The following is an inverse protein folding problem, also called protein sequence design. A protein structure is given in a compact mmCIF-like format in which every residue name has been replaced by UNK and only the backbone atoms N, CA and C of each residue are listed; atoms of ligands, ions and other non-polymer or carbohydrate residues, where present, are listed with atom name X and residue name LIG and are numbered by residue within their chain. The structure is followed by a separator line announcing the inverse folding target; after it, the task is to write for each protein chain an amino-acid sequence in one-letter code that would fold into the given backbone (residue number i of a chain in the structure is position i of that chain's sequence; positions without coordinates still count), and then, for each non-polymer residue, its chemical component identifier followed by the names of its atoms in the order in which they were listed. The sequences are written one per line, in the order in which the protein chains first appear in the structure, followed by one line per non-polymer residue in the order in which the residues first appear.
data_IF_476281314551
#
_entry.id   IF_476281314551
#
_cell.length_a   1.000
_cell.length_b   1.000
_cell.length_c   1.000
_cell.angle_alpha   90.00
_cell.angle_beta   90.00
_cell.angle_gamma   90.00
#
_symmetry.space_group_name_H-M   'P 1'
#
loop_
_entity.id
_entity.type
_entity.pdbx_description
1 polymer ?
#
# COMPACT_ATOMS: atom_id res chain seq x y z
N UNK A 1 9.99 20.34 11.98
CA UNK A 1 8.45 20.51 12.32
C UNK A 1 7.79 19.46 12.98
N UNK A 2 7.19 19.66 14.02
CA UNK A 2 6.11 18.62 14.51
C UNK A 2 5.34 19.15 13.96
N UNK A 3 4.77 18.93 12.60
CA UNK A 3 3.75 19.58 12.38
C UNK A 3 2.64 18.34 12.77
N UNK A 4 1.47 19.01 13.24
CA UNK A 4 0.33 18.06 14.19
C UNK A 4 -0.51 17.47 12.99
N UNK A 5 -0.64 16.09 13.50
CA UNK A 5 -1.19 15.42 12.33
C UNK A 5 -2.26 15.86 11.85
N UNK A 6 -2.80 16.62 11.09
CA UNK A 6 -4.30 16.85 10.93
C UNK A 6 -5.25 15.00 11.27
N UNK A 7 -6.60 16.39 11.85
CA UNK A 7 -7.78 14.86 11.99
C UNK A 7 -9.13 15.14 11.19
N UNK A 8 -9.02 14.45 11.30
CA UNK A 8 -10.99 14.02 10.26
C UNK A 8 -11.52 15.22 10.43
N UNK A 9 -12.18 15.89 9.95
CA UNK A 9 -13.57 16.84 10.27
C UNK A 9 -14.97 15.73 10.31
N UNK A 10 -15.76 15.97 10.24
CA UNK A 10 -17.24 15.11 10.65
C UNK A 10 -17.46 14.93 8.72
N UNK A 11 -17.22 16.09 8.23
CA UNK A 11 -17.31 15.61 6.69
C UNK A 11 -16.17 14.99 5.87
N UNK A 12 -15.19 14.80 6.85
CA UNK A 12 -14.00 13.52 6.02
C UNK A 12 -14.82 12.31 6.66
N UNK A 13 -14.73 11.92 7.49
CA UNK A 13 -15.58 10.87 8.06
C UNK A 13 -17.03 10.11 6.72
N UNK A 14 -17.98 11.38 6.76
CA UNK A 14 -18.95 10.68 5.96
C UNK A 14 -18.45 10.63 4.54
N UNK A 15 -17.93 11.68 4.06
CA UNK A 15 -16.89 11.65 2.47
C UNK A 15 -16.63 10.06 2.64
N UNK A 16 -15.66 9.37 3.23
CA UNK A 16 -14.94 8.34 3.75
C UNK A 16 -15.77 7.27 3.37
N UNK A 17 -17.09 7.89 4.40
CA UNK A 17 -18.31 6.14 4.78
C UNK A 17 -18.84 6.39 2.89
N UNK A 18 -19.16 7.07 2.33
CA UNK A 18 -20.00 7.15 1.25
C UNK A 18 -19.30 6.98 0.44
N UNK A 19 -17.59 7.07 0.18
CA UNK A 19 -16.88 6.33 -0.59
C UNK A 19 -16.74 5.23 -0.26
N UNK A 20 -16.65 4.16 0.68
CA UNK A 20 -16.33 2.86 1.27
C UNK A 20 -17.47 2.04 1.04
N UNK A 21 -18.99 2.17 0.92
CA UNK A 21 -19.92 1.66 0.90
C UNK A 21 -19.75 1.61 -1.07
N UNK A 22 -19.58 2.58 -1.47
CA UNK A 22 -19.69 2.50 -3.30
C UNK A 22 -18.45 2.16 -3.59
N UNK A 23 -17.12 1.59 -3.04
CA UNK A 23 -16.32 0.65 -3.32
C UNK A 23 -16.59 -0.90 -3.08
N UNK A 24 -17.49 -0.86 -1.90
CA UNK A 24 -17.59 -2.37 -1.42
C UNK A 24 -18.03 -3.48 -2.35
N UNK A 25 -18.71 -2.91 -3.70
CA UNK A 25 -19.33 -3.78 -4.95
C UNK A 25 -18.28 -4.36 -5.67
N UNK A 26 -17.06 -3.53 -5.77
CA UNK A 26 -15.78 -3.80 -7.02
C UNK A 26 -14.82 -3.98 -6.33
N UNK A 27 -14.53 -4.07 -4.69
CA UNK A 27 -13.26 -4.07 -3.76
C UNK A 27 -11.93 -5.55 -4.24
N UNK A 28 -12.75 -6.13 -4.81
CA UNK A 28 -11.94 -7.03 -5.59
C UNK A 28 -11.79 -7.90 -6.82
N UNK A 29 -10.94 -7.45 -7.83
CA UNK A 29 -9.48 -6.85 -7.68
C UNK A 29 -9.90 -5.08 -7.74
N UNK A 30 -10.69 -4.28 -7.81
CA UNK A 30 -10.57 -3.51 -8.24
C UNK A 30 -10.58 -2.57 -7.05
N UNK A 31 -9.93 -1.56 -6.89
CA UNK A 31 -9.75 -0.53 -5.58
C UNK A 31 -9.66 -1.48 -4.40
N UNK A 32 -8.49 -2.05 -4.83
CA UNK A 32 -8.22 -3.07 -3.15
C UNK A 32 -7.92 -1.75 -2.40
N UNK A 33 -6.57 -0.79 -2.86
CA UNK A 33 -5.90 -0.30 -1.74
C UNK A 33 -6.77 0.71 -1.32
N UNK A 34 -8.02 1.71 -2.01
CA UNK A 34 -8.89 2.46 -1.21
C UNK A 34 -9.97 1.70 -0.25
N UNK A 35 -10.41 0.90 -0.87
CA UNK A 35 -11.30 -0.05 -0.05
C UNK A 35 -10.66 0.12 1.17
N UNK A 36 -9.62 -0.82 1.71
CA UNK A 36 -8.80 -1.20 2.66
C UNK A 36 -8.23 0.41 3.66
N UNK A 37 -7.87 1.36 2.67
CA UNK A 37 -7.40 2.74 3.41
C UNK A 37 -8.43 3.23 3.98
N UNK A 38 -9.72 3.35 3.42
CA UNK A 38 -11.19 3.70 3.91
C UNK A 38 -11.73 3.01 4.90
N UNK A 39 -11.84 1.67 5.18
CA UNK A 39 -11.74 0.75 6.30
C UNK A 39 -10.78 1.13 7.42
N UNK A 40 -9.61 0.88 7.05
CA UNK A 40 -8.75 1.39 8.05
C UNK A 40 -8.98 2.79 8.91
N UNK A 41 -9.48 3.78 8.14
CA UNK A 41 -9.45 4.69 8.30
C UNK A 41 -10.88 4.96 9.49
N UNK A 42 -12.05 4.26 8.51
CA UNK A 42 -13.23 4.55 10.02
C UNK A 42 -13.19 3.61 10.86
N UNK A 43 -12.14 2.59 11.24
CA UNK A 43 -11.99 1.69 12.29
C UNK A 43 -10.17 2.81 13.41
N UNK A 44 -10.16 3.70 12.79
CA UNK A 44 -8.91 4.38 13.38
C UNK A 44 -8.11 3.39 13.73
N UNK A 45 -7.81 2.66 12.81
CA UNK A 45 -6.96 1.00 13.03
C UNK A 45 -5.05 1.64 12.65
N UNK A 46 -4.62 3.28 12.50
CA UNK A 46 -3.63 3.80 12.41
C UNK A 46 -3.91 5.20 12.65
N UNK A 47 -4.06 5.98 13.57
CA UNK A 47 -4.29 7.26 14.07
C UNK A 47 -3.01 8.02 13.37
N UNK A 48 -1.47 7.21 13.48
CA UNK A 48 -0.65 8.27 13.42
C UNK A 48 -0.83 8.82 11.55
N UNK A 49 -1.53 8.38 10.80
CA UNK A 49 -2.19 8.40 9.33
C UNK A 49 -3.54 8.59 9.15
N UNK A 50 -3.57 9.96 9.04
CA UNK A 50 -5.10 10.52 8.63
C UNK A 50 -4.80 10.03 7.09
N UNK A 51 -6.48 10.39 6.79
CA UNK A 51 -6.92 9.60 5.40
C UNK A 51 -7.74 10.61 4.93
N UNK A 52 -7.97 11.12 3.59
CA UNK A 52 -8.51 11.95 2.78
C UNK A 52 -9.21 11.49 1.46
N UNK A 53 -10.22 11.12 1.20
CA UNK A 53 -10.84 10.94 0.17
C UNK A 53 -11.70 11.56 -0.79
N UNK A 54 -11.41 11.82 -2.25
CA UNK A 54 -11.69 12.34 -3.07
C UNK A 54 -12.10 11.75 -4.17
N UNK A 55 -13.32 11.78 -5.37
CA UNK A 55 -13.49 11.57 -6.11
C UNK A 55 -13.89 11.84 -7.59
N UNK A 56 -14.14 11.42 -8.34
CA UNK A 56 -14.84 11.54 -10.00
C UNK A 56 -15.58 10.75 -10.44
N UNK A 57 -16.72 10.90 -10.78
CA UNK A 57 -17.24 9.62 -11.64
C UNK A 57 -16.69 10.10 -13.29
N UNK A 58 -16.27 8.74 -14.13
CA UNK A 58 -16.33 9.24 -15.21
C UNK A 58 -17.63 9.12 -16.69
N UNK A 59 -17.20 9.57 -17.25
CA UNK A 59 -18.81 9.14 -18.57
C UNK A 59 -19.60 7.87 -18.97
N UNK A 60 -18.89 6.66 -18.15
CA UNK A 60 -18.84 5.36 -18.55
C UNK A 60 -19.62 4.93 -17.31
N UNK A 61 -19.99 5.95 -16.20
CA UNK A 61 -20.79 5.44 -15.02
C UNK A 61 -19.84 4.77 -14.01
N UNK A 62 -18.35 4.62 -14.55
CA UNK A 62 -17.23 3.78 -13.30
C UNK A 62 -16.45 5.17 -12.57
N UNK A 63 -15.93 4.95 -11.43
CA UNK A 63 -15.35 6.62 -11.00
C UNK A 63 -13.85 6.46 -10.60
N UNK A 64 -13.28 7.16 -10.56
CA UNK A 64 -11.99 7.39 -9.68
C UNK A 64 -11.68 7.80 -9.01
N UNK A 65 -11.06 7.35 -7.68
CA UNK A 65 -11.07 7.30 -6.11
C UNK A 65 -9.20 7.78 -5.94
N UNK A 66 -9.25 8.88 -5.39
CA UNK A 66 -7.94 9.78 -5.08
C UNK A 66 -7.96 9.51 -3.59
N UNK A 67 -6.96 8.69 -2.70
CA UNK A 67 -7.19 9.13 -1.16
C UNK A 67 -5.19 9.66 -1.16
N UNK A 68 -5.31 11.06 -0.06
CA UNK A 68 -4.80 11.63 0.56
C UNK A 68 -4.19 11.23 1.98
N UNK A 69 -3.00 10.58 2.27
CA UNK A 69 -2.55 9.73 3.75
C UNK A 69 -1.47 10.55 4.21
N UNK A 70 -1.67 11.57 4.96
CA UNK A 70 -0.64 11.85 5.69
C UNK A 70 -0.37 11.54 6.95
N UNK A 71 0.69 10.99 6.98
CA UNK A 71 1.56 10.26 7.68
C UNK A 71 2.52 11.05 8.85
N UNK A 72 2.62 10.81 10.12
CA UNK A 72 3.08 11.32 10.74
C UNK A 72 4.82 11.43 10.75
N UNK A 73 5.49 10.41 10.61
CA UNK A 73 6.60 9.70 10.33
C UNK A 73 7.35 9.92 9.01
N UNK A 74 6.78 9.54 7.95
CA UNK A 74 7.43 9.20 6.34
C UNK A 74 6.70 10.22 5.62
N UNK A 75 6.72 10.51 4.54
CA UNK A 75 6.32 11.53 3.35
C UNK A 75 4.92 10.72 2.70
N UNK A 76 4.25 12.31 2.73
CA UNK A 76 2.60 12.04 2.36
C UNK A 76 2.34 10.97 1.45
N UNK A 77 1.33 10.08 1.07
CA UNK A 77 1.18 9.41 0.03
C UNK A 77 0.32 9.27 -0.33
N UNK A 78 0.05 9.34 -1.97
CA UNK A 78 -1.45 9.73 -2.70
C UNK A 78 -2.15 7.97 -3.36
N UNK A 79 -2.78 7.54 -2.86
CA UNK A 79 -3.57 6.07 -3.63
C UNK A 79 -4.62 7.26 -4.98
N UNK A 80 -4.45 6.08 -6.17
CA UNK A 80 -5.19 6.73 -7.26
C UNK A 80 -5.89 5.23 -8.25
N UNK A 81 -6.94 5.11 -7.99
CA UNK A 81 -7.69 3.68 -8.13
C UNK A 81 -9.03 3.78 -9.34
N UNK A 82 -9.23 2.84 -9.76
CA UNK A 82 -10.79 3.02 -10.52
C UNK A 82 -11.41 1.88 -10.83
N UNK A 83 -12.99 1.54 -10.91
CA UNK A 83 -13.21 0.53 -11.11
C UNK A 83 -13.61 0.47 -12.53
N UNK A 84 -13.70 1.47 -12.93
CA UNK A 84 -13.19 1.26 -14.80
C UNK A 84 -12.43 0.23 -15.59
N UNK A 85 -13.05 -0.37 -16.22
CA UNK A 85 -12.65 -1.54 -16.94
C UNK A 85 -11.47 -0.72 -18.59
N UNK A 86 -11.50 0.45 -18.50
CA UNK A 86 -11.11 1.46 -19.37
C UNK A 86 -9.53 1.60 -19.32
N UNK A 87 -8.45 1.56 -20.31
CA UNK A 87 -7.49 1.76 -20.20
C UNK A 87 -6.34 2.95 -20.44
N UNK A 88 -7.25 3.87 -21.23
CA UNK A 88 -7.35 4.82 -22.01
C UNK A 88 -7.93 6.13 -21.22
N UNK A 89 -7.33 7.05 -19.76
CA UNK A 89 -7.68 7.75 -18.93
C UNK A 89 -7.47 8.88 -19.97
N UNK A 90 -7.06 9.42 -20.80
CA UNK A 90 -6.85 11.27 -21.44
C UNK A 90 -7.74 11.62 -21.97
N UNK A 91 -8.78 10.69 -22.47
CA UNK A 91 -10.11 11.46 -23.07
C UNK A 91 -10.89 12.04 -21.71
N UNK A 92 -10.25 11.72 -20.07
CA UNK A 92 -11.22 12.03 -19.01
C UNK A 92 -10.02 12.87 -18.12
N UNK A 93 -9.43 12.88 -19.38
CA UNK A 93 -8.15 14.41 -18.64
C UNK A 93 -9.02 15.77 -17.70
N UNK A 94 -9.94 15.81 -18.43
CA UNK A 94 -10.37 17.12 -17.85
C UNK A 94 -11.15 17.15 -16.15
N UNK A 95 -12.08 16.01 -16.56
CA UNK A 95 -12.82 15.69 -14.87
C UNK A 95 -11.93 15.06 -13.60
N UNK A 96 -10.81 14.97 -14.59
CA UNK A 96 -9.50 14.45 -13.93
C UNK A 96 -8.53 15.71 -13.40
N UNK A 97 -8.58 15.97 -14.18
CA UNK A 97 -8.18 17.78 -13.81
C UNK A 97 -8.97 18.59 -12.61
N UNK A 98 -10.01 18.54 -12.70
CA UNK A 98 -10.97 19.18 -11.66
C UNK A 98 -10.68 18.09 -10.06
N UNK A 99 -10.41 16.76 -10.22
CA UNK A 99 -9.93 15.84 -9.18
C UNK A 99 -8.89 16.32 -8.30
N UNK A 100 -8.14 16.70 -9.35
CA UNK A 100 -6.51 16.65 -8.65
C UNK A 100 -6.53 18.75 -8.17
N UNK A 101 -7.39 19.52 -8.83
CA UNK A 101 -6.96 20.71 -8.49
C UNK A 101 -7.84 20.50 -7.11
N UNK A 102 -9.22 19.72 -6.60
CA UNK A 102 -9.71 19.85 -5.24
C UNK A 102 -8.38 19.36 -4.17
N UNK A 103 -7.58 18.18 -5.01
CA UNK A 103 -6.84 17.70 -3.91
C UNK A 103 -6.02 18.41 -3.56
N UNK A 104 -4.84 19.20 -4.48
CA UNK A 104 -4.28 20.35 -4.46
C UNK A 104 -4.56 21.80 -4.01
N UNK A 105 -5.74 21.75 -3.83
CA UNK A 105 -6.45 22.65 -3.16
C UNK A 105 -6.70 22.87 -1.44
N UNK A 106 -6.89 21.66 -1.33
CA UNK A 106 -7.08 21.23 0.19
C UNK A 106 -5.59 21.27 0.40
N UNK A 107 -4.61 20.19 -0.16
CA UNK A 107 -2.76 20.32 0.47
C UNK A 107 -2.30 20.60 -0.80
N UNK A 108 -2.03 22.26 -0.87
CA UNK A 108 -1.27 22.92 -1.56
C UNK A 108 0.45 22.32 -1.73
N UNK A 109 0.20 21.85 0.16
CA UNK A 109 2.20 21.51 0.06
C UNK A 109 2.20 19.73 -0.63
N UNK A 110 1.82 19.35 -1.11
CA UNK A 110 1.52 18.28 -2.51
C UNK A 110 2.47 18.57 -3.37
N UNK A 111 1.95 20.41 -3.86
CA UNK A 111 2.67 20.57 -5.01
C UNK A 111 3.88 21.52 -4.49
N UNK A 112 3.94 22.26 -3.18
CA UNK A 112 5.19 22.87 -2.60
C UNK A 112 6.66 22.41 -2.55
N UNK A 113 6.83 20.96 -2.89
CA UNK A 113 8.21 20.26 -3.31
C UNK A 113 8.54 19.41 -2.02
N UNK A 114 7.21 18.90 -1.34
CA UNK A 114 7.20 17.37 -0.59
C UNK A 114 7.68 15.84 -1.05
N UNK A 115 8.39 15.49 -1.21
CA UNK A 115 8.44 14.30 -1.18
C UNK A 115 7.43 13.65 -1.22
N UNK A 116 7.08 12.93 -2.01
CA UNK A 116 5.23 12.20 -2.13
C UNK A 116 5.59 10.54 -3.20
N UNK A 117 4.60 9.55 -2.43
CA UNK A 117 4.58 8.39 -2.96
C UNK A 117 3.21 7.92 -3.40
N UNK A 118 3.09 8.67 -5.09
CA UNK A 118 1.99 7.71 -5.21
C UNK A 118 1.72 6.27 -6.14
N UNK A 119 0.69 5.91 -5.12
CA UNK A 119 0.50 4.18 -5.63
C UNK A 119 -0.77 4.02 -6.75
N UNK A 120 -0.94 3.22 -7.49
CA UNK A 120 -1.86 2.99 -8.13
C UNK A 120 -1.81 2.46 -9.85
N UNK A 121 -2.85 2.22 -10.37
CA UNK A 121 -2.99 2.07 -11.81
C UNK A 121 -1.80 2.57 -12.64
N UNK A 122 -1.24 2.10 -13.72
CA UNK A 122 -0.10 2.99 -14.38
C UNK A 122 -1.04 4.08 -14.98
N UNK A 123 -2.01 3.76 -15.79
CA UNK A 123 -2.94 3.98 -17.09
C UNK A 123 -3.61 6.14 -15.89
N UNK A 124 -3.36 5.60 -15.04
CA UNK A 124 -4.07 6.58 -14.33
C UNK A 124 -3.14 7.70 -13.70
N UNK A 125 -2.17 6.98 -13.55
CA UNK A 125 -0.73 8.02 -13.00
C UNK A 125 -0.51 8.43 -14.40
N UNK A 126 -0.43 8.21 -15.35
CA UNK A 126 0.40 8.48 -16.36
C UNK A 126 -0.63 10.17 -17.24
N UNK A 127 -1.82 9.90 -16.13
CA UNK A 127 -3.04 11.55 -16.47
C UNK A 127 -2.38 12.11 -15.58
N UNK A 128 -2.09 11.76 -14.22
CA UNK A 128 -1.76 12.78 -12.91
C UNK A 128 -0.42 13.43 -13.51
N UNK A 129 0.72 12.26 -14.03
CA UNK A 129 1.95 12.92 -14.33
C UNK A 129 1.71 14.27 -15.49
N UNK A 130 0.80 14.01 -16.50
CA UNK A 130 0.54 15.29 -17.43
C UNK A 130 -0.01 16.44 -16.80
N UNK A 131 -0.69 16.30 -15.16
CA UNK A 131 -1.77 17.06 -14.45
C UNK A 131 -0.56 18.13 -13.82
N UNK A 132 0.54 17.24 -12.88
CA UNK A 132 1.59 17.80 -12.41
C UNK A 132 2.48 18.27 -13.30
N UNK A 133 3.34 17.92 -14.74
CA UNK A 133 3.56 18.67 -15.64
C UNK A 133 3.20 19.62 -15.76
N UNK A 134 2.15 19.99 -16.01
CA UNK A 134 1.50 21.53 -16.51
C UNK A 134 1.16 22.37 -15.46
N UNK A 135 1.18 21.68 -14.06
CA UNK A 135 1.09 22.75 -12.94
C UNK A 135 2.36 23.21 -12.94
N UNK A 136 3.28 22.47 -12.16
CA UNK A 136 4.46 22.30 -12.05
C UNK A 136 5.64 22.68 -13.06
N UNK A 137 5.64 23.08 -14.04
CA UNK A 137 6.40 23.53 -15.33
C UNK A 137 7.86 22.21 -15.21
N UNK A 138 7.91 20.69 -15.17
CA UNK A 138 8.48 20.47 -14.62
C UNK A 138 9.76 20.43 -13.74
N UNK A 139 9.13 20.81 -12.62
CA UNK A 139 10.15 21.01 -11.60
C UNK A 139 9.91 19.78 -10.47
N UNK A 140 9.85 18.47 -10.98
CA UNK A 140 9.91 17.75 -9.88
C UNK A 140 10.75 16.53 -10.88
N UNK A 141 11.02 15.90 -9.95
CA UNK A 141 11.67 14.10 -10.88
C UNK A 141 10.95 12.70 -9.93
N UNK A 142 10.66 11.85 -11.24
CA UNK A 142 10.10 10.48 -10.04
C UNK A 142 11.63 9.70 -10.37
N UNK A 143 11.03 8.59 -9.27
CA UNK A 143 11.01 6.97 -9.46
C UNK A 143 10.51 6.05 -9.08
N UNK A 144 10.70 5.50 -10.15
CA UNK A 144 9.33 4.70 -10.60
C UNK A 144 10.03 2.91 -10.07
N UNK A 145 9.01 1.96 -9.40
CA UNK A 145 8.83 0.72 -9.13
C UNK A 145 7.43 0.00 -9.63
N UNK A 146 8.05 -0.41 -10.40
CA UNK A 146 6.95 -0.91 -11.11
C UNK A 146 6.46 -2.64 -10.31
N UNK A 147 5.07 -2.85 -10.41
CA UNK A 147 4.37 -4.15 -9.64
C UNK A 147 3.43 -5.03 -10.36
N UNK A 148 3.46 -6.11 -9.39
CA UNK A 148 1.73 -6.65 -9.99
C UNK A 148 1.34 -6.89 -8.51
N UNK A 149 0.73 -6.85 -9.00
CA UNK A 149 -0.98 -7.12 -7.92
C UNK A 149 -1.50 -8.44 -7.49
N UNK A 150 -1.30 -9.12 -6.74
CA UNK A 150 -1.29 -10.48 -6.70
C UNK A 150 -2.43 -10.25 -4.85
N UNK A 151 -3.43 -11.25 -4.60
CA UNK A 151 -4.84 -11.41 -3.79
C UNK A 151 -4.96 -13.06 -3.85
N UNK A 152 -5.88 -12.72 -2.72
CA UNK A 152 -7.11 -14.00 -2.08
C UNK A 152 -7.89 -14.13 -2.59
N UNK A 153 -8.87 -14.73 -3.43
CA UNK A 153 -9.94 -14.83 -4.28
C UNK A 153 -11.13 -15.35 -2.64
N UNK A 154 -11.87 -15.53 -3.14
CA UNK A 154 -13.48 -15.74 -1.35
C UNK A 154 -12.65 -17.94 -1.03
N UNK A 155 -12.05 -18.48 -2.09
CA UNK A 155 -11.48 -19.83 -1.80
C UNK A 155 -10.59 -19.85 -1.35
N UNK A 156 -9.73 -18.98 -1.93
CA UNK A 156 -8.34 -19.02 -1.54
C UNK A 156 -8.04 -18.60 0.34
N UNK A 157 -9.43 -17.37 0.10
CA UNK A 157 -8.82 -17.37 1.93
C UNK A 157 -9.48 -18.84 2.55
N UNK A 158 -10.13 -19.08 2.29
CA UNK A 158 -11.06 -20.28 3.29
C UNK A 158 -9.63 -21.35 3.39
N UNK A 159 -9.01 -21.50 2.43
CA UNK A 159 -7.83 -22.41 2.10
C UNK A 159 -6.63 -22.03 3.23
N UNK A 160 -6.44 -20.81 2.96
CA UNK A 160 -5.47 -20.52 4.21
C UNK A 160 -5.87 -20.14 5.25
N UNK A 161 -7.52 -20.33 5.76
CA UNK A 161 -7.84 -20.46 7.08
C UNK A 161 -7.72 -21.88 7.54
N UNK A 162 -7.92 -22.58 6.67
CA UNK A 162 -7.69 -23.46 7.29
C UNK A 162 -6.50 -24.57 6.80
N UNK A 163 -5.34 -23.58 6.79
CA UNK A 163 -3.91 -23.78 6.69
C UNK A 163 -3.41 -24.41 8.21
N UNK A 164 -2.60 -25.63 8.33
CA UNK A 164 -1.94 -26.16 9.81
C UNK A 164 -0.36 -25.40 9.14
N UNK A 165 -0.04 -24.41 9.67
CA UNK A 165 1.21 -23.94 9.94
C UNK A 165 2.29 -24.77 10.50
N UNK A 166 3.08 -25.54 10.28
CA UNK A 166 4.26 -26.04 10.61
C UNK A 166 5.48 -25.35 10.75
N UNK A 167 6.38 -25.09 12.09
CA UNK A 167 8.06 -24.54 11.44
C UNK A 167 8.54 -25.77 12.38
N UNK A 168 10.17 -25.84 11.36
CA UNK A 168 11.22 -26.88 11.91
C UNK A 168 11.47 -26.47 13.07
N UNK A 169 12.13 -27.60 14.03
CA UNK A 169 12.46 -27.65 15.52
C UNK A 169 13.15 -26.28 15.65
N UNK A 170 12.65 -25.59 16.78
CA UNK A 170 13.40 -24.67 17.44
C UNK A 170 12.76 -23.21 17.38
N UNK A 171 11.78 -23.45 15.92
CA UNK A 171 11.34 -21.99 15.20
C UNK A 171 9.86 -22.13 16.05
N UNK A 172 8.91 -21.10 16.04
CA UNK A 172 8.21 -20.58 16.54
C UNK A 172 7.78 -19.24 15.99
N UNK A 173 6.12 -18.93 15.82
CA UNK A 173 5.72 -17.94 15.86
C UNK A 173 5.58 -17.11 16.89
N UNK A 174 5.63 -15.92 16.94
CA UNK A 174 5.11 -14.78 18.17
C UNK A 174 4.82 -13.72 17.89
N UNK A 175 4.47 -13.03 18.73
CA UNK A 175 3.52 -11.51 18.93
C UNK A 175 4.89 -10.66 18.53
N UNK A 176 4.91 -9.79 18.08
CA UNK A 176 5.81 -8.24 17.92
C UNK A 176 6.06 -7.92 19.05
N UNK A 177 7.18 -7.64 19.25
CA UNK A 177 7.90 -6.35 20.31
C UNK A 177 7.83 -5.08 19.74
N UNK A 178 7.17 -4.40 19.71
CA UNK A 178 7.94 -3.22 18.69
C UNK A 178 9.44 -2.54 19.03
N UNK A 179 9.66 -2.81 20.44
CA UNK A 179 11.08 -1.92 21.07
C UNK A 179 12.12 -3.23 20.80
N UNK A 180 12.17 -4.03 19.90
CA UNK A 180 12.78 -5.04 19.65
C UNK A 180 13.07 -5.51 18.56
N UNK A 181 11.66 -5.82 17.90
CA UNK A 181 11.61 -6.20 16.66
C UNK A 181 11.91 -4.75 15.32
N UNK A 182 11.59 -3.55 15.66
CA UNK A 182 11.37 -2.49 14.64
C UNK A 182 12.84 -2.20 14.31
N UNK A 183 13.97 -2.30 15.70
CA UNK A 183 14.96 -2.09 14.81
C UNK A 183 15.66 -2.97 13.97
N UNK A 184 15.48 -4.66 14.12
CA UNK A 184 15.26 -5.40 13.64
C UNK A 184 15.19 -5.56 11.81
N UNK A 185 13.70 -5.36 11.76
CA UNK A 185 12.78 -5.16 10.24
C UNK A 185 13.29 -3.74 10.40
N UNK A 186 13.63 -2.76 11.09
CA UNK A 186 14.07 -1.25 9.82
C UNK A 186 14.93 -1.47 9.20
N UNK A 187 16.36 -2.12 9.88
CA UNK A 187 17.58 -2.61 9.30
C UNK A 187 17.78 -3.38 7.70
N UNK A 188 16.27 -4.12 7.85
CA UNK A 188 16.46 -4.87 6.75
C UNK A 188 16.13 -3.93 5.12
N UNK A 189 15.07 -3.32 5.37
CA UNK A 189 15.15 -2.16 4.80
C UNK A 189 15.96 -1.41 3.98
N UNK A 190 16.74 -1.79 2.70
CA UNK A 190 17.48 -0.71 1.77
C UNK A 190 17.15 0.77 1.91
N UNK A 191 16.39 0.87 1.69
CA UNK A 191 15.55 2.11 1.93
C UNK A 191 15.51 2.79 2.74
N UNK A 192 15.27 2.27 4.06
CA UNK A 192 14.72 3.00 5.39
C UNK A 192 15.76 4.41 5.38
N UNK A 193 15.03 5.62 5.84
CA UNK A 193 15.53 6.92 6.18
C UNK A 193 14.78 7.00 7.20
N UNK A 194 15.40 8.31 7.57
CA UNK A 194 14.62 9.16 8.85
C UNK A 194 12.74 9.02 9.10
N UNK A 195 12.69 8.60 10.19
CA UNK A 195 11.06 7.91 10.03
C UNK A 195 10.63 6.33 9.92
N UNK A 196 11.35 5.79 9.41
CA UNK A 196 11.03 4.83 8.87
C UNK A 196 10.55 3.76 9.93
N UNK A 197 11.87 4.04 10.91
CA UNK A 197 11.78 3.36 12.48
C UNK A 197 10.39 3.57 12.85
N UNK A 198 10.09 4.68 13.59
CA UNK A 198 8.97 5.22 14.32
C UNK A 198 7.86 4.45 13.77
N UNK A 199 7.82 4.64 12.05
CA UNK A 199 6.75 4.15 11.06
C UNK A 199 6.59 2.49 11.67
N UNK A 200 7.88 1.74 11.51
CA UNK A 200 7.80 0.12 11.59
C UNK A 200 7.28 0.18 13.07
N UNK A 201 7.67 0.78 13.99
CA UNK A 201 6.89 0.69 15.51
C UNK A 201 5.71 0.92 16.00
N UNK A 202 5.49 1.68 14.92
CA UNK A 202 3.19 2.31 14.92
C UNK A 202 2.77 0.73 13.93
N UNK A 203 3.11 0.55 12.82
CA UNK A 203 3.17 -0.87 12.28
C UNK A 203 2.92 -2.25 13.02
N UNK A 204 3.78 -2.32 13.77
CA UNK A 204 3.53 -3.50 14.95
C UNK A 204 2.80 -3.40 16.40
N UNK A 205 2.47 -2.18 16.46
CA UNK A 205 1.07 -1.81 17.77
C UNK A 205 -0.12 -1.98 16.79
N UNK A 206 -0.18 -1.34 15.83
CA UNK A 206 -1.22 -1.35 15.18
C UNK A 206 -1.96 -1.94 14.50
N UNK A 207 -0.99 -2.64 13.33
CA UNK A 207 -1.83 -3.09 12.22
C UNK A 207 -1.10 -4.93 12.37
N UNK A 208 -1.85 -6.01 11.85
CA UNK A 208 -1.61 -7.33 11.79
C UNK A 208 0.15 -7.29 11.61
N UNK A 209 0.69 -8.12 11.89
CA UNK A 209 2.41 -8.46 11.66
C UNK A 209 2.18 -9.59 12.07
N UNK A 210 3.48 -10.74 11.13
CA UNK A 210 3.29 -11.80 11.53
C UNK A 210 5.39 -12.43 11.68
N UNK A 211 5.69 -12.97 12.71
CA UNK A 211 7.07 -13.12 12.69
C UNK A 211 7.36 -14.29 13.50
N UNK A 212 8.52 -14.74 13.36
CA UNK A 212 9.26 -16.39 13.27
C UNK A 212 10.23 -15.72 13.97
N UNK A 213 10.38 -16.39 15.42
CA UNK A 213 11.87 -16.38 16.31
C UNK A 213 12.59 -17.73 16.05
N UNK A 214 13.79 -17.78 16.60
CA UNK A 214 14.76 -18.64 16.46
C UNK A 214 15.50 -18.44 18.12
N UNK A 215 15.11 -19.49 18.65
CA UNK A 215 15.68 -19.79 20.37
C UNK A 215 15.73 -17.78 20.57
N UNK A 216 16.45 -17.43 21.81
CA UNK A 216 16.87 -16.60 22.46
C UNK A 216 16.67 -14.93 21.43
N UNK A 217 16.69 -15.25 20.05
CA UNK A 217 16.83 -14.40 19.29
C UNK A 217 15.83 -13.47 18.90
N UNK A 218 15.90 -12.08 18.67
CA UNK A 218 14.82 -11.64 18.16
C UNK A 218 13.79 -12.27 16.59
N UNK A 219 12.74 -11.68 15.78
CA UNK A 219 13.03 -11.96 14.58
C UNK A 219 13.59 -12.38 13.57
N UNK A 220 14.03 -13.85 13.23
CA UNK A 220 14.16 -14.14 12.25
C UNK A 220 13.68 -13.95 10.76
N UNK A 221 12.10 -14.14 11.14
CA UNK A 221 11.76 -13.90 9.65
C UNK A 221 10.24 -13.28 10.17
N UNK A 222 9.80 -12.18 9.05
CA UNK A 222 8.96 -11.19 9.47
C UNK A 222 7.90 -10.86 8.44
N UNK A 223 6.81 -10.54 8.66
CA UNK A 223 5.99 -9.42 7.58
C UNK A 223 5.19 -8.81 8.11
N UNK A 224 4.63 -7.54 8.00
CA UNK A 224 3.67 -6.77 8.25
C UNK A 224 2.93 -6.29 7.55
N UNK A 225 1.71 -5.52 8.11
CA UNK A 225 0.92 -4.76 7.10
C UNK A 225 1.28 -3.47 6.91
N UNK A 226 0.80 -2.84 5.59
CA UNK A 226 0.91 -1.31 5.56
C UNK A 226 -0.27 -0.99 6.01
N UNK A 227 -0.07 0.74 6.50
CA UNK A 227 -1.41 1.24 6.61
C UNK A 227 -2.52 1.29 5.76
N UNK A 228 -2.23 0.96 4.25
CA UNK A 228 -3.14 0.57 3.59
C UNK A 228 -3.79 -0.64 3.77
N UNK A 229 -3.30 -1.52 4.78
CA UNK A 229 -3.75 -3.03 4.87
C UNK A 229 -3.39 -3.99 3.54
N UNK A 230 -2.42 -3.69 2.86
CA UNK A 230 -1.59 -4.81 2.41
C UNK A 230 -0.46 -5.54 3.08
N UNK A 231 -0.04 -6.84 2.58
CA UNK A 231 1.09 -7.56 3.44
C UNK A 231 2.42 -6.64 2.45
N UNK A 232 3.32 -6.51 3.59
CA UNK A 232 4.56 -5.78 3.10
C UNK A 232 5.59 -5.99 3.74
N UNK A 233 7.01 -5.99 3.26
CA UNK A 233 8.18 -6.15 3.78
C UNK A 233 8.27 -7.63 4.28
N UNK A 234 7.77 -8.63 3.54
CA UNK A 234 8.31 -9.79 3.79
C UNK A 234 9.98 -10.26 3.49
N UNK A 235 10.36 -10.76 4.89
CA UNK A 235 11.64 -11.15 5.21
C UNK A 235 12.17 -11.98 5.78
N UNK A 236 13.21 -12.93 5.29
CA UNK A 236 13.50 -13.83 5.98
C UNK A 236 15.59 -13.18 6.68
N UNK A 237 16.20 -13.66 7.59
CA UNK A 237 16.78 -13.27 7.38
C UNK A 237 18.00 -14.37 6.95
N UNK A 238 19.47 -13.87 6.36
CA UNK A 238 20.02 -14.50 5.60
C UNK A 238 20.34 -16.14 6.14
N UNK A 239 20.81 -16.25 7.37
CA UNK A 239 21.16 -17.18 8.12
C UNK A 239 20.01 -18.47 8.34
N UNK A 240 18.41 -17.90 8.50
CA UNK A 240 17.38 -18.47 8.29
C UNK A 240 16.86 -18.98 6.91
N UNK A 241 17.41 -18.63 5.97
CA UNK A 241 16.65 -18.94 4.51
C UNK A 241 16.72 -20.61 4.18
N UNK A 242 16.17 -20.81 3.09
CA UNK A 242 15.45 -22.21 2.58
C UNK A 242 15.13 -23.35 3.00
N UNK A 243 14.49 -22.68 4.82
CA UNK A 243 13.37 -23.49 5.56
C UNK A 243 12.21 -23.47 5.92
N UNK A 244 11.74 -22.97 4.43
CA UNK A 244 10.11 -22.52 4.39
C UNK A 244 9.55 -21.34 5.09
N UNK A 245 10.52 -20.71 5.73
CA UNK A 245 9.67 -20.07 7.17
C UNK A 245 9.30 -18.27 6.08
N UNK A 246 9.48 -18.09 4.71
CA UNK A 246 9.05 -17.05 4.62
C UNK A 246 7.12 -17.49 3.87
N UNK A 247 7.00 -18.82 3.23
CA UNK A 247 5.51 -19.08 3.20
C UNK A 247 4.77 -19.08 4.15
N UNK A 248 5.71 -19.68 5.71
CA UNK A 248 5.15 -19.51 6.75
C UNK A 248 4.53 -18.57 7.16
N UNK A 249 5.78 -17.22 7.49
CA UNK A 249 5.16 -16.30 7.72
C UNK A 249 4.21 -15.26 6.89
N UNK A 250 4.11 -15.41 5.47
CA UNK A 250 3.38 -14.75 4.84
C UNK A 250 1.69 -15.40 4.93
N UNK A 251 1.91 -16.85 4.89
CA UNK A 251 0.59 -17.55 5.41
C UNK A 251 0.09 -17.39 6.87
N UNK A 252 0.95 -17.10 7.73
CA UNK A 252 0.54 -16.84 9.28
C UNK A 252 0.00 -15.20 9.15
N UNK A 253 0.76 -14.34 8.53
CA UNK A 253 -0.07 -12.91 8.41
C UNK A 253 -1.32 -12.97 7.61
N UNK A 254 -1.63 -13.51 6.48
CA UNK A 254 -3.14 -13.83 5.45
C UNK A 254 -3.81 -14.52 6.72
N UNK A 255 -3.69 -15.54 7.42
CA UNK A 255 -4.26 -15.44 8.90
C UNK A 255 -4.93 -14.60 9.60
N UNK A 256 -3.85 -13.82 10.11
CA UNK A 256 -4.24 -12.39 11.00
C UNK A 256 -5.35 -11.50 10.18
N UNK A 257 -4.89 -11.26 8.42
CA UNK A 257 -5.49 -10.36 8.31
C UNK A 257 -7.08 -10.93 7.81
N UNK A 258 -7.31 -11.92 7.91
CA UNK A 258 -8.36 -12.61 7.54
C UNK A 258 -9.00 -12.41 9.03
N UNK A 259 -8.56 -12.80 10.13
CA UNK A 259 -9.49 -12.96 11.18
C UNK A 259 -9.89 -11.15 11.57
N UNK A 260 -9.06 -10.27 10.75
CA UNK A 260 -9.33 -8.60 10.70
C UNK A 260 -10.53 -8.57 9.99
N UNK A 261 -10.78 -9.38 9.16
CA UNK A 261 -11.18 -8.62 7.83
C UNK A 261 -10.74 -8.24 6.81
N UNK A 262 -9.87 -8.26 6.76
CA UNK A 262 -8.58 -7.85 5.29
C UNK A 262 -8.50 -8.66 4.56
N UNK A 263 -9.05 -8.44 3.37
CA UNK A 263 -8.50 -9.10 1.99
C UNK A 263 -6.80 -9.62 2.12
N UNK A 264 -6.56 -10.53 2.22
CA UNK A 264 -4.71 -10.67 1.65
C UNK A 264 -4.41 -10.29 0.58
N UNK A 265 -3.75 -9.19 -0.02
CA UNK A 265 -2.92 -8.98 -1.13
C UNK A 265 -2.20 -8.27 -0.98
N UNK A 266 -1.08 -8.36 -1.56
CA UNK A 266 0.34 -7.67 -1.67
C UNK A 266 0.87 -7.53 -3.52
N UNK A 267 1.86 -6.47 -3.53
CA UNK A 267 2.04 -6.07 -4.39
C UNK A 267 3.58 -6.85 -4.83
N UNK A 268 4.20 -7.80 -6.05
CA UNK A 268 5.58 -7.79 -5.81
C UNK A 268 6.66 -6.78 -7.36
N UNK A 269 7.65 -6.51 -7.03
CA UNK A 269 8.32 -5.40 -7.84
C UNK A 269 8.33 -6.71 -9.26
N UNK A 270 8.50 -6.05 -10.41
CA UNK A 270 8.73 -6.27 -11.58
C UNK A 270 10.13 -7.41 -11.93
N UNK A 271 10.58 -6.88 -11.14
CA UNK A 271 12.36 -7.53 -11.22
C UNK A 271 12.39 -8.73 -10.27
N UNK A 272 11.66 -8.25 -9.53
CA UNK A 272 11.61 -9.81 -8.47
C UNK A 272 10.91 -11.15 -9.27
N UNK A 273 11.65 -11.67 -9.97
CA UNK A 273 10.72 -12.41 -11.03
C UNK A 273 10.98 -14.03 -10.50
N UNK A 274 11.78 -14.05 -9.38
CA UNK A 274 12.07 -15.29 -8.98
C UNK A 274 10.59 -15.47 -7.59
N UNK A 275 10.05 -14.45 -6.85
CA UNK A 275 8.91 -14.59 -6.61
C UNK A 275 7.57 -14.48 -7.03
N UNK A 276 7.53 -13.87 -8.40
CA UNK A 276 6.71 -14.08 -9.63
C UNK A 276 6.59 -15.29 -10.17
N UNK A 277 7.54 -16.04 -10.40
CA UNK A 277 7.13 -17.19 -10.76
C UNK A 277 6.87 -18.33 -9.75
N UNK A 278 6.89 -17.98 -8.52
CA UNK A 278 6.58 -18.76 -7.71
C UNK A 278 5.13 -18.28 -7.32
N UNK A 279 4.75 -16.93 -7.26
CA UNK A 279 3.07 -16.74 -6.48
C UNK A 279 2.70 -17.45 -7.97
N UNK A 280 2.71 -16.89 -9.32
CA UNK A 280 2.25 -17.53 -10.47
C UNK A 280 1.91 -19.42 -10.43
N UNK A 281 2.86 -19.88 -9.74
CA UNK A 281 2.76 -21.80 -9.67
C UNK A 281 1.82 -22.03 -8.40
N UNK A 282 1.34 -21.01 -7.52
CA UNK A 282 1.06 -21.16 -6.26
C UNK A 282 -0.37 -20.87 -6.16
N UNK A 283 -1.37 -22.04 -5.53
CA UNK A 283 -2.60 -22.01 -6.24
C UNK A 283 -3.54 -21.02 -5.06
N UNK A 284 -2.77 -20.60 -4.39
CA UNK A 284 -3.51 -19.41 -3.22
C UNK A 284 -3.35 -18.18 -3.48
N UNK A 285 -2.64 -17.44 -4.22
CA UNK A 285 -2.29 -16.38 -5.03
C UNK A 285 -2.71 -15.90 -6.28
N UNK A 286 -3.88 -14.98 -6.40
CA UNK A 286 -3.86 -14.65 -7.53
C UNK A 286 -3.61 -13.52 -8.09
N UNK A 287 -2.74 -13.14 -9.67
CA UNK A 287 -2.17 -12.06 -9.81
C UNK A 287 -3.83 -11.51 -10.64
N UNK A 288 -3.56 -10.35 -9.82
CA UNK A 288 -4.71 -9.31 -11.10
C UNK A 288 -4.46 -8.97 -12.31
N UNK A 289 -4.85 -9.52 -13.54
CA UNK A 289 -4.95 -9.20 -15.08
C UNK A 289 -6.32 -8.68 -15.57
N UNK A 290 -6.03 -8.15 -16.45
CA UNK A 290 -7.33 -7.40 -17.13
C UNK A 290 -8.34 -8.79 -17.99
N UNK A 291 -9.00 -8.14 -18.70
CA UNK A 291 -9.88 -9.22 -19.28
C UNK A 291 -8.96 -10.27 -20.61
N UNK A 292 -8.01 -9.59 -21.17
CA UNK A 292 -7.50 -10.44 -22.51
C UNK A 292 -6.07 -10.64 -21.77
N UNK A 293 -5.92 -11.06 -20.34
CA UNK A 293 -4.96 -11.77 -19.80
C UNK A 293 -3.97 -11.02 -18.93
N UNK A 294 -3.89 -10.19 -19.76
CA UNK A 294 -2.54 -9.09 -19.68
C UNK A 294 -2.58 -8.86 -17.85
N UNK A 295 -1.21 -8.61 -17.29
CA UNK A 295 -1.18 -8.01 -15.89
C UNK A 295 -1.40 -6.41 -16.33
N UNK A 296 -2.88 -6.34 -14.29
CA UNK A 296 -2.63 -4.70 -14.36
C UNK A 296 -0.66 -4.22 -13.67
N UNK A 297 -0.91 -3.36 -14.36
CA UNK A 297 0.88 -2.63 -13.69
C UNK A 297 0.57 -1.97 -12.92
N UNK A 298 0.93 -1.56 -11.45
CA UNK A 298 0.80 -1.19 -10.33
C UNK A 298 1.78 -0.34 -10.28
N UNK A 299 1.85 1.00 -10.12
CA UNK A 299 3.45 1.50 -9.82
C UNK A 299 3.50 2.39 -8.45
N UNK A 300 4.48 2.16 -7.70
CA UNK A 300 4.64 2.97 -6.45
C UNK A 300 6.03 4.23 -7.29
N UNK A 301 5.56 5.11 -7.58
CA UNK A 301 6.26 6.50 -8.11
C UNK A 301 6.33 7.44 -7.19
N UNK A 302 7.55 7.65 -6.88
CA UNK A 302 8.31 8.72 -5.98
C UNK A 302 8.40 9.99 -6.63
N UNK A 303 7.88 10.98 -6.33
CA UNK A 303 8.00 12.51 -6.49
C UNK A 303 8.63 13.26 -5.52
N UNK A 304 9.96 13.58 -6.24
CA UNK A 304 11.19 14.65 -5.45
C UNK A 304 10.94 15.84 -6.51
N UNK A 305 10.78 17.12 -4.98
CA UNK A 305 11.05 18.62 -5.84
C UNK A 305 12.16 18.44 -6.75
N UNK A 306 12.34 19.11 -7.70
CA UNK A 306 13.83 19.79 -8.14
C UNK A 306 13.20 20.90 -6.92
N UNK A 307 14.02 21.40 -6.11
CA UNK A 307 14.42 22.80 -5.19
C UNK A 307 14.91 23.26 -6.44
N UNK A 308 14.66 24.28 -6.73
CA UNK A 308 15.45 25.36 -7.84
C UNK A 308 17.06 25.43 -7.04
N UNK A 309 18.03 25.01 -8.09
CA UNK A 309 19.25 25.35 -6.90
C UNK A 309 19.09 27.27 -7.36
N UNK A 310 18.84 27.69 -6.49
CA UNK A 310 19.53 29.57 -6.40
C UNK A 310 20.17 29.33 -5.03
N UNK A 311 21.36 29.83 -4.84
CA UNK A 311 22.43 30.85 -4.36
C UNK A 311 22.63 29.61 -2.52
N UNK A 312 23.81 29.29 -3.31
CA UNK A 312 24.92 29.14 -2.12
C UNK A 312 25.35 30.57 -2.48
#
# INVERSE_FOLDING_TARGET
MDAQTPRHSPADLQAIEAAFHRTSSCKIPSCLYTHHIMRGALKGAFPESPVFVFHRDLTDGSAVWMTVRIIKYIPPELTIETDSKEHNFEKHQGRLDELFNEVHERFPELLGGLRILLIGQKPLQDVYETYINTVQQGSHTTRNFPTYLYYMTPEQQEKVTQMDLSLPEGYFFDKPNPEIDAPIITKTWIHAKKGDLEQTRAKLINLPSALIRYKDQGAVAFEMCHPCEFQNHLFVLPEHRRKGLGNAVEMRLSQLCLENNIVPFKTIEFYNESVIASCNKNSIWTRWNYKDGSPVHCEYKIYYSKKVSSSL
#
